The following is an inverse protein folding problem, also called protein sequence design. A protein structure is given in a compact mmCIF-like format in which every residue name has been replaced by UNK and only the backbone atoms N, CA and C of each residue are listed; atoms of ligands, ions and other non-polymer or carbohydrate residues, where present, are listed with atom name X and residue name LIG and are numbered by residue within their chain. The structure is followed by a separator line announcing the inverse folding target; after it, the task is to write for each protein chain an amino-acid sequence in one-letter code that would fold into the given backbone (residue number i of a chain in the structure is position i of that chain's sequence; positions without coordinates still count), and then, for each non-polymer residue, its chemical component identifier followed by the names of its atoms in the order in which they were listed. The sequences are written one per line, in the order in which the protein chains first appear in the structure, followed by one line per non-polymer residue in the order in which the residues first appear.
data_IF_211045198412
#
_entry.id   IF_211045198412
#
_cell.length_a   1.000
_cell.length_b   1.000
_cell.length_c   1.000
_cell.angle_alpha   90.00
_cell.angle_beta   90.00
_cell.angle_gamma   90.00
#
_symmetry.space_group_name_H-M   'P 1'
#
loop_
_entity.id
_entity.type
_entity.pdbx_description
1 polymer ?
#
# COMPACT_ATOMS: atom_id res chain seq x y z
N UNK A 1 -10.58 14.50 12.76
CA UNK A 1 -10.93 13.24 11.92
C UNK A 1 -8.97 13.44 11.13
N UNK A 2 -7.76 12.34 11.27
CA UNK A 2 -6.83 12.07 10.54
C UNK A 2 -6.79 11.51 9.65
N UNK A 3 -6.45 11.83 8.50
CA UNK A 3 -6.71 10.88 7.16
C UNK A 3 -5.10 10.85 7.08
N UNK A 4 -4.93 9.73 6.24
CA UNK A 4 -3.40 9.56 5.40
C UNK A 4 -3.73 9.87 4.00
N UNK A 5 -3.20 10.92 3.51
CA UNK A 5 -3.91 11.69 2.72
C UNK A 5 -3.28 10.68 1.35
N UNK A 6 -2.49 10.08 1.13
CA UNK A 6 -1.53 9.44 0.06
C UNK A 6 -0.96 8.01 0.50
N UNK A 7 -1.26 7.06 0.04
CA UNK A 7 -0.59 5.39 -0.28
C UNK A 7 -1.73 4.72 -1.50
N UNK A 8 -1.03 4.01 -1.57
CA UNK A 8 -1.55 2.96 -2.89
C UNK A 8 -1.80 1.90 -2.51
N UNK A 9 -2.38 0.69 -3.25
CA UNK A 9 -2.92 -0.50 -3.05
C UNK A 9 -3.16 -0.92 -4.57
N UNK A 10 -2.53 -2.08 -4.60
CA UNK A 10 -2.22 -3.07 -5.95
C UNK A 10 -2.05 -4.78 -5.99
N UNK A 11 -2.83 -5.32 -6.60
CA UNK A 11 -2.43 -6.62 -6.89
C UNK A 11 -1.77 -6.93 -7.97
N UNK A 12 -0.50 -7.03 -7.49
CA UNK A 12 0.98 -7.33 -8.30
C UNK A 12 0.74 -7.48 -9.69
N UNK A 13 1.05 -7.05 -11.03
CA UNK A 13 0.77 -7.41 -12.35
C UNK A 13 2.50 -6.69 -12.98
N UNK A 14 3.40 -7.60 -13.09
CA UNK A 14 4.46 -7.93 -13.84
C UNK A 14 4.34 -6.89 -15.00
N UNK A 15 3.48 -6.59 -15.77
CA UNK A 15 3.12 -6.05 -17.00
C UNK A 15 2.81 -4.47 -16.82
N UNK A 16 1.42 -4.40 -15.97
CA UNK A 16 1.02 -2.45 -15.68
C UNK A 16 2.32 -2.43 -14.10
N UNK A 17 2.93 -2.89 -13.84
CA UNK A 17 3.61 -2.40 -12.58
C UNK A 17 5.42 -2.65 -13.11
N UNK A 18 5.76 -2.65 -14.23
CA UNK A 18 7.20 -2.92 -14.85
C UNK A 18 7.95 -1.80 -14.44
N UNK A 19 7.25 -0.50 -14.06
CA UNK A 19 8.41 0.31 -13.09
C UNK A 19 8.93 -0.74 -11.53
N UNK A 20 8.67 -1.72 -11.09
CA UNK A 20 9.33 -2.54 -9.76
C UNK A 20 10.18 -2.89 -10.46
N UNK A 21 11.40 -2.70 -10.37
CA UNK A 21 12.58 -3.83 -10.92
C UNK A 21 12.83 -4.74 -9.74
N UNK A 22 14.10 -5.61 -9.98
CA UNK A 22 14.97 -6.42 -8.95
C UNK A 22 15.12 -6.34 -7.90
N UNK A 23 15.59 -4.71 -7.77
CA UNK A 23 16.21 -3.72 -6.42
C UNK A 23 14.66 -3.88 -5.59
N UNK A 24 14.03 -3.70 -5.86
CA UNK A 24 12.69 -3.47 -5.47
C UNK A 24 11.60 -4.97 -4.66
N UNK A 25 12.25 -5.85 -4.42
CA UNK A 25 11.87 -7.04 -4.57
C UNK A 25 10.68 -7.41 -3.03
N UNK A 26 10.62 -6.46 -2.38
CA UNK A 26 9.84 -6.00 -1.07
C UNK A 26 8.34 -5.78 -1.12
N UNK A 27 8.80 -4.99 -2.42
CA UNK A 27 7.10 -4.23 -2.84
C UNK A 27 6.29 -5.09 -4.04
N UNK A 28 7.16 -6.14 -4.75
CA UNK A 28 6.50 -7.36 -5.78
C UNK A 28 5.67 -8.06 -4.96
N UNK A 29 5.10 -7.75 -4.03
CA UNK A 29 3.56 -8.21 -4.10
C UNK A 29 2.35 -7.59 -3.95
N UNK A 30 1.35 -8.20 -3.89
CA UNK A 30 -0.09 -7.68 -3.02
C UNK A 30 -0.47 -7.02 -2.30
N UNK A 31 -0.82 -5.41 -2.03
CA UNK A 31 -0.45 -4.59 -1.31
C UNK A 31 -1.80 -4.64 -1.29
N UNK A 32 -3.14 -4.99 0.01
CA UNK A 32 -4.21 -4.94 0.06
C UNK A 32 -4.85 -4.17 1.62
N UNK A 33 -5.86 -3.16 1.34
CA UNK A 33 -6.28 -2.69 2.57
C UNK A 33 -5.70 -3.52 3.82
N UNK A 34 -5.92 -4.69 4.36
CA UNK A 34 -5.66 -5.30 5.31
C UNK A 34 -4.79 -5.10 5.30
N UNK A 35 -3.70 -5.08 5.10
CA UNK A 35 -2.41 -5.07 4.97
C UNK A 35 -2.03 -3.41 5.67
N UNK A 36 -2.64 -2.81 5.67
CA UNK A 36 -2.33 -1.49 6.15
C UNK A 36 -3.82 -1.29 7.19
N UNK A 37 -4.50 -1.56 7.38
CA UNK A 37 -5.25 -1.58 8.61
C UNK A 37 -4.80 -1.53 9.97
N UNK A 38 -4.15 -2.47 10.05
CA UNK A 38 -3.13 -2.63 11.27
C UNK A 38 -2.16 -1.32 11.90
N UNK A 39 -1.56 -0.94 10.73
CA UNK A 39 -0.61 0.17 11.21
C UNK A 39 -1.54 1.75 11.50
N UNK A 40 -2.79 2.19 10.53
CA UNK A 40 -3.47 2.91 11.07
C UNK A 40 -4.00 2.97 11.93
N UNK A 41 -4.55 1.66 12.49
CA UNK A 41 -5.00 1.47 14.36
C UNK A 41 -4.06 1.86 15.24
N UNK A 42 -2.53 1.38 15.19
CA UNK A 42 -1.66 1.67 15.94
C UNK A 42 -0.93 3.27 15.81
N UNK A 43 -1.30 3.82 14.74
CA UNK A 43 -1.31 5.27 14.57
C UNK A 43 -2.05 6.41 14.79
N UNK A 44 -3.49 5.96 15.49
CA UNK A 44 -4.51 6.50 15.27
C UNK A 44 -4.80 7.32 14.19
N UNK A 45 -4.63 6.76 12.63
CA UNK A 45 -5.32 7.23 11.55
C UNK A 45 -6.60 6.63 11.09
N UNK A 46 -7.34 7.79 11.20
CA UNK A 46 -9.13 6.92 11.19
C UNK A 46 -9.38 6.46 10.04
N UNK A 47 -8.96 6.49 8.67
CA UNK A 47 -8.43 6.39 7.11
C UNK A 47 -7.58 7.33 6.38
N UNK A 48 -8.16 6.25 4.80
CA UNK A 48 -6.65 6.72 3.89
C UNK A 48 -7.16 7.33 2.73
N UNK A 49 -7.15 7.73 2.07
CA UNK A 49 -7.12 7.70 0.58
C UNK A 49 -5.98 7.09 -0.39
N UNK A 50 -6.38 6.10 -1.35
CA UNK A 50 -5.81 5.46 -2.51
C UNK A 50 -6.08 5.10 -3.63
#
# INVERSE_FOLDING_TARGET
MRIDSHQHFWKFDPVRDAWIDESMLNIKRDFLPKDLQSILEKNKIDGCVA
#
